data_IF_093524957625
#
_entry.id   IF_093524957625
#
_cell.length_a   1.000
_cell.length_b   1.000
_cell.length_c   1.000
_cell.angle_alpha   90.00
_cell.angle_beta   90.00
_cell.angle_gamma   90.00
#
_symmetry.space_group_name_H-M   'P 1'
#
loop_
_entity.id
_entity.type
_entity.pdbx_description
1 polymer ?
#
# COMPACT_ATOMS: atom_id res chain seq x y z
N UNK A 1 13.73 -24.08 -24.80
CA UNK A 1 14.47 -24.09 -23.17
C UNK A 1 14.33 -23.25 -22.38
N UNK A 2 13.60 -22.48 -21.78
CA UNK A 2 13.14 -21.28 -21.12
C UNK A 2 12.81 -22.20 -19.43
N UNK A 3 13.56 -22.14 -18.59
CA UNK A 3 13.21 -22.80 -17.08
C UNK A 3 12.32 -22.10 -16.14
N UNK A 4 11.28 -22.81 -16.23
CA UNK A 4 10.21 -22.06 -15.70
C UNK A 4 10.08 -23.11 -14.32
N UNK A 5 11.40 -23.02 -13.91
CA UNK A 5 11.20 -23.73 -12.26
C UNK A 5 10.95 -22.53 -11.29
N UNK A 6 10.52 -22.54 -10.76
CA UNK A 6 10.18 -22.41 -9.18
C UNK A 6 9.92 -21.12 -8.26
N UNK A 7 9.61 -19.94 -8.88
CA UNK A 7 9.12 -18.17 -8.20
C UNK A 7 8.08 -19.04 -7.58
N UNK A 8 6.84 -19.37 -8.17
CA UNK A 8 5.96 -19.97 -7.44
C UNK A 8 5.72 -19.92 -5.66
N UNK A 9 6.29 -21.33 -5.67
CA UNK A 9 6.78 -21.97 -4.41
C UNK A 9 7.55 -20.31 -3.18
N UNK A 10 8.33 -19.71 -3.90
CA UNK A 10 9.31 -18.92 -2.79
C UNK A 10 7.73 -17.92 -2.67
N UNK A 11 7.06 -17.00 -3.87
CA UNK A 11 5.93 -16.14 -3.49
C UNK A 11 5.19 -16.93 -2.47
N UNK A 12 4.59 -17.95 -2.41
CA UNK A 12 3.83 -18.42 -1.47
C UNK A 12 4.28 -18.69 -0.29
N UNK A 13 5.44 -19.05 0.50
CA UNK A 13 6.22 -19.24 1.39
C UNK A 13 5.96 -17.82 1.50
N UNK A 14 6.77 -16.13 1.33
CA UNK A 14 6.86 -15.26 1.57
C UNK A 14 5.40 -14.39 2.09
N UNK A 15 4.51 -14.78 1.14
CA UNK A 15 3.21 -14.69 1.33
C UNK A 15 2.47 -14.73 2.80
N UNK A 16 2.49 -16.15 3.23
CA UNK A 16 2.34 -16.77 4.31
C UNK A 16 3.00 -16.15 5.47
N UNK A 17 4.44 -15.97 5.32
CA UNK A 17 5.48 -15.31 6.43
C UNK A 17 4.65 -13.82 6.83
N UNK A 18 4.39 -12.83 5.72
CA UNK A 18 3.93 -11.72 5.56
C UNK A 18 2.36 -11.59 6.71
N UNK A 19 1.68 -12.19 6.05
CA UNK A 19 0.30 -12.60 6.63
C UNK A 19 0.62 -12.56 8.30
N UNK A 20 0.93 -13.76 8.69
CA UNK A 20 1.41 -14.74 9.70
C UNK A 20 2.03 -13.14 10.53
N UNK A 21 3.25 -12.55 10.32
CA UNK A 21 3.40 -11.23 10.86
C UNK A 21 2.23 -10.16 10.94
N UNK A 22 1.70 -9.78 9.87
CA UNK A 22 0.63 -8.80 10.16
C UNK A 22 -0.54 -9.13 11.42
N UNK A 23 -0.63 -10.88 11.43
CA UNK A 23 -1.69 -11.09 12.03
C UNK A 23 -1.44 -10.97 13.57
N UNK A 24 0.36 -11.42 13.68
CA UNK A 24 0.55 -10.92 15.11
C UNK A 24 0.73 -9.30 15.59
N UNK A 25 0.86 -8.29 14.68
CA UNK A 25 0.91 -7.19 15.19
C UNK A 25 -0.32 -6.22 14.91
N UNK A 26 -1.41 -6.93 14.34
CA UNK A 26 -2.26 -6.24 14.13
C UNK A 26 -3.61 -6.58 15.61
N UNK A 27 -3.51 -7.54 15.43
CA UNK A 27 -4.63 -8.38 16.32
C UNK A 27 -4.08 -9.33 17.61
N UNK A 28 -2.89 -9.50 17.36
CA UNK A 28 -1.93 -10.13 18.46
C UNK A 28 -2.29 -11.51 19.07
N UNK A 29 -2.31 -12.19 17.12
CA UNK A 29 -2.36 -13.73 17.31
C UNK A 29 -1.16 -13.95 17.51
N UNK A 30 -1.48 -15.06 18.55
CA UNK A 30 -0.28 -16.51 18.76
C UNK A 30 0.31 -16.68 17.78
N UNK A 31 1.83 -17.55 17.77
CA UNK A 31 2.03 -17.18 16.45
C UNK A 31 1.86 -18.66 15.73
N UNK A 32 1.51 -19.74 16.29
CA UNK A 32 0.76 -20.73 16.00
C UNK A 32 -0.43 -20.52 15.15
N UNK A 33 -1.31 -20.21 15.87
CA UNK A 33 -2.60 -19.67 15.03
C UNK A 33 -2.51 -18.96 13.79
N UNK A 34 -1.46 -18.16 14.01
CA UNK A 34 -0.94 -16.44 12.88
C UNK A 34 -0.46 -17.76 11.76
N UNK A 35 0.69 -18.29 11.95
CA UNK A 35 0.82 -19.30 11.31
C UNK A 35 0.13 -20.33 10.13
N UNK A 36 -1.13 -20.91 10.95
CA UNK A 36 -1.75 -21.74 10.38
C UNK A 36 -3.09 -20.85 9.92
N UNK A 37 -3.42 -19.64 9.73
CA UNK A 37 -4.44 -18.88 9.38
C UNK A 37 -3.41 -18.40 8.26
N UNK A 38 -2.58 -18.31 8.30
CA UNK A 38 -1.66 -17.39 7.22
C UNK A 38 -1.78 -18.52 6.29
N UNK A 39 -1.15 -19.37 6.24
CA UNK A 39 -1.20 -20.80 5.21
C UNK A 39 -1.95 -20.93 4.73
N UNK A 40 -3.36 -21.09 5.39
CA UNK A 40 -5.17 -21.42 4.79
C UNK A 40 -5.13 -20.10 3.93
N UNK A 41 -4.94 -18.93 4.11
CA UNK A 41 -5.12 -18.20 3.25
C UNK A 41 -4.42 -17.69 2.02
N UNK A 42 -2.91 -18.00 2.51
CA UNK A 42 -1.78 -18.39 0.86
C UNK A 42 -2.70 -19.43 -0.05
N UNK A 43 -2.89 -20.98 0.51
CA UNK A 43 -3.51 -21.42 -0.44
C UNK A 43 -4.26 -21.47 -1.06
N UNK A 44 -5.53 -20.70 -0.21
CA UNK A 44 -6.54 -20.19 -1.38
C UNK A 44 -6.26 -18.96 -2.32
N UNK A 45 -5.28 -18.15 -1.64
CA UNK A 45 -5.01 -17.45 -2.93
C UNK A 45 -4.45 -17.94 -3.93
N UNK A 46 -3.47 -19.32 -3.99
CA UNK A 46 -2.64 -19.85 -4.62
C UNK A 46 -4.13 -20.31 -5.89
N UNK A 47 -5.16 -20.96 -4.82
CA UNK A 47 -5.97 -21.96 -5.91
C UNK A 47 -7.07 -21.18 -6.79
N UNK A 48 -7.05 -19.84 -6.12
CA UNK A 48 -7.89 -18.83 -6.90
C UNK A 48 -7.15 -17.86 -8.32
N UNK A 49 -5.72 -17.60 -8.06
CA UNK A 49 -4.83 -16.94 -8.81
C UNK A 49 -3.78 -17.77 -9.45
N UNK A 50 -4.00 -18.65 -9.44
CA UNK A 50 -3.44 -19.97 -9.89
C UNK A 50 -3.52 -19.74 -11.40
N UNK A 51 -2.69 -19.41 -12.56
CA UNK A 51 -2.41 -19.51 -13.68
C UNK A 51 -2.87 -17.71 -14.15
N UNK A 52 -3.22 -17.31 -13.39
CA UNK A 52 -3.38 -15.79 -13.67
C UNK A 52 -1.67 -15.01 -13.94
N UNK A 53 -1.51 -13.64 -14.95
CA UNK A 53 -0.36 -13.24 -14.73
C UNK A 53 -1.02 -11.52 -13.65
N UNK A 54 -0.99 -11.56 -12.41
CA UNK A 54 -1.18 -10.66 -11.86
C UNK A 54 -0.09 -9.96 -11.62
N UNK A 55 -0.61 -8.39 -12.31
CA UNK A 55 0.01 -7.09 -12.14
C UNK A 55 -0.21 -6.20 -10.41
N UNK A 56 1.12 -6.12 -9.75
CA UNK A 56 0.66 -5.37 -8.24
C UNK A 56 1.56 -4.20 -8.82
N UNK A 57 0.53 -2.79 -8.74
CA UNK A 57 0.67 -1.49 -9.26
C UNK A 57 1.94 -0.80 -7.85
N UNK A 58 2.93 -0.68 -8.28
CA UNK A 58 3.69 0.24 -7.19
C UNK A 58 3.30 1.86 -6.79
N UNK A 59 2.79 2.03 -5.83
CA UNK A 59 2.38 3.35 -5.60
C UNK A 59 0.55 3.62 -5.62
N UNK A 60 0.13 2.49 -6.00
CA UNK A 60 -1.67 2.37 -6.08
C UNK A 60 -2.23 2.84 -5.03
N UNK A 61 -1.76 1.95 -3.08
CA UNK A 61 -2.13 2.56 -1.99
C UNK A 61 -1.90 3.83 -1.66
N UNK A 62 -2.72 5.16 -2.54
CA UNK A 62 -2.59 6.33 -1.75
C UNK A 62 -3.26 6.69 -0.20
N UNK A 63 -2.86 5.28 0.74
CA UNK A 63 -2.52 5.95 2.26
C UNK A 63 -1.07 6.26 1.72
N UNK A 64 -1.47 7.34 2.16
CA UNK A 64 0.07 8.08 2.06
C UNK A 64 0.65 7.64 3.37
N UNK A 65 1.81 6.76 3.41
CA UNK A 65 2.69 7.10 4.29
C UNK A 65 2.75 8.00 5.43
N UNK A 66 3.05 7.44 6.41
CA UNK A 66 3.10 8.29 7.64
C UNK A 66 4.93 9.00 6.94
N UNK A 67 5.94 8.86 6.55
CA UNK A 67 7.02 9.33 5.51
C UNK A 67 6.38 9.98 4.67
N UNK A 68 5.68 9.76 3.78
CA UNK A 68 5.07 11.02 2.53
C UNK A 68 4.09 11.84 3.21
N UNK A 69 3.29 11.85 4.40
CA UNK A 69 2.82 12.77 4.96
C UNK A 69 4.28 13.90 5.53
N UNK A 70 4.97 13.44 6.11
CA UNK A 70 6.57 14.29 6.65
C UNK A 70 6.98 14.63 5.49
N UNK A 71 7.00 14.28 4.28
CA UNK A 71 7.60 14.86 3.15
C UNK A 71 6.59 15.96 3.16
N UNK A 72 5.34 15.86 2.59
CA UNK A 72 4.74 17.40 2.61
C UNK A 72 4.36 18.03 3.61
N UNK A 73 4.63 17.78 4.82
CA UNK A 73 4.38 18.84 6.14
C UNK A 73 5.81 19.74 6.16
N UNK A 74 7.15 19.00 5.45
CA UNK A 74 7.97 19.97 4.98
C UNK A 74 7.79 20.27 3.27
N UNK A 75 7.25 20.23 2.96
CA UNK A 75 6.89 20.72 1.49
C UNK A 75 6.58 22.59 1.90
N UNK A 76 7.83 23.44 0.70
CA UNK A 76 7.45 24.85 0.99
C UNK A 76 7.45 25.31 -0.31
N UNK A 77 6.81 24.64 -1.39
CA UNK A 77 6.74 25.26 -2.91
C UNK A 77 7.45 24.75 -3.96
N UNK A 78 8.63 24.89 -3.29
CA UNK A 78 10.29 24.44 -4.29
C UNK A 78 11.50 24.07 -3.73
N UNK A 79 10.92 23.25 -2.94
CA UNK A 79 12.23 22.40 -2.21
C UNK A 79 11.87 20.81 -2.48
N UNK A 80 11.22 20.21 -3.56
CA UNK A 80 11.08 19.01 -4.12
C UNK A 80 12.30 18.12 -4.19
N UNK A 81 13.84 19.31 -4.89
CA UNK A 81 14.55 18.26 -4.74
C UNK A 81 15.57 18.00 -3.87
N UNK A 82 15.52 19.11 -2.42
CA UNK A 82 15.72 19.07 -1.36
C UNK A 82 15.43 17.43 -0.82
N UNK A 83 13.77 17.91 -0.23
CA UNK A 83 13.15 16.83 0.05
C UNK A 83 13.41 15.05 -0.73
N UNK A 84 13.66 14.36 -1.88
CA UNK A 84 14.35 13.92 -2.62
C UNK A 84 15.30 13.06 -2.30
N UNK A 85 16.27 14.14 -1.94
CA UNK A 85 17.68 13.48 -1.09
C UNK A 85 17.62 13.39 0.32
N UNK A 86 17.12 14.43 0.64
CA UNK A 86 16.63 14.04 2.61
C UNK A 86 15.71 12.78 2.78
N UNK A 87 15.08 12.70 1.89
CA UNK A 87 14.13 11.47 2.29
C UNK A 87 14.45 9.90 2.14
N UNK A 88 15.16 10.18 0.72
CA UNK A 88 15.74 9.32 0.07
C UNK A 88 14.86 8.53 -1.19
N UNK A 89 14.32 9.27 -1.28
CA UNK A 89 13.11 9.05 -3.21
C UNK A 89 13.56 9.42 -3.91
N UNK A 90 12.43 9.21 -5.03
CA UNK A 90 12.95 9.97 -6.63
C UNK A 90 12.01 11.47 -6.24
N UNK A 91 12.23 12.25 -7.01
CA UNK A 91 11.81 13.38 -7.58
C UNK A 91 10.37 13.42 -7.93
N UNK A 92 9.91 12.48 -8.45
CA UNK A 92 9.16 11.95 -9.60
C UNK A 92 8.21 11.68 -8.04
N UNK A 93 8.35 10.84 -7.53
CA UNK A 93 7.73 10.11 -5.92
C UNK A 93 7.37 11.79 -5.35
N UNK A 94 8.20 12.82 -5.17
CA UNK A 94 7.85 13.87 -4.34
C UNK A 94 6.71 14.67 -4.92
N UNK A 95 6.65 14.69 -6.42
CA UNK A 95 5.66 15.26 -6.85
C UNK A 95 4.47 14.59 -6.97
N UNK A 96 4.09 13.10 -6.96
CA UNK A 96 3.11 12.29 -6.37
C UNK A 96 2.58 12.37 -5.40
N UNK A 97 3.34 12.68 -4.36
CA UNK A 97 3.22 12.89 -3.40
C UNK A 97 2.11 14.01 -2.78
N UNK A 98 2.75 15.43 -3.31
CA UNK A 98 2.22 16.34 -3.47
C UNK A 98 0.65 17.01 -4.11
N UNK A 99 1.04 15.68 -4.93
CA UNK A 99 -0.77 15.81 -6.12
C UNK A 99 -1.48 14.95 -5.26
N UNK A 100 -1.28 14.13 -4.33
CA UNK A 100 -2.12 13.29 -4.18
C UNK A 100 -2.69 13.88 -2.89
N UNK A 101 -1.81 14.28 -2.10
CA UNK A 101 -2.24 15.16 -0.75
C UNK A 101 -3.26 16.84 -0.59
N UNK A 102 -2.65 17.11 -2.24
CA UNK A 102 -3.45 18.11 -2.71
C UNK A 102 -5.15 17.88 -2.69
N UNK A 103 -5.20 16.54 -3.24
CA UNK A 103 -6.88 15.95 -4.00
C UNK A 103 -7.33 15.54 -2.98
N UNK A 104 -6.25 15.59 -1.71
CA UNK A 104 -7.31 14.76 -0.32
C UNK A 104 -7.98 16.19 0.11
N UNK A 105 -7.20 17.00 0.26
CA UNK A 105 -7.35 18.70 0.86
C UNK A 105 -8.51 19.06 0.02
N UNK A 106 -8.63 19.13 -1.28
CA UNK A 106 -9.55 19.78 -1.84
C UNK A 106 -11.09 18.82 -1.44
N UNK A 107 -10.98 17.79 -1.79
CA UNK A 107 -11.41 16.71 -1.50
C UNK A 107 -12.79 16.89 0.04
N UNK A 108 -11.51 16.85 1.03
CA UNK A 108 -11.88 17.33 2.25
C UNK A 108 -12.60 19.06 2.43
N UNK A 109 -11.92 19.97 2.22
CA UNK A 109 -12.66 21.47 1.74
C UNK A 109 -13.87 21.17 0.62
N UNK A 110 -13.97 20.35 0.29
CA UNK A 110 -15.57 20.67 -0.92
C UNK A 110 -16.42 19.47 0.15
N UNK A 111 -17.09 20.37 1.05
CA UNK A 111 -18.88 19.61 0.98
C UNK A 111 -19.14 19.38 -0.11
N UNK A 112 -19.52 18.33 0.36
CA UNK A 112 -20.50 18.52 -1.11
C UNK A 112 -21.69 19.29 -1.65
N UNK A 113 -21.52 19.82 -2.83
CA UNK A 113 -22.22 21.07 -2.82
C UNK A 113 -23.45 20.57 -3.50
N UNK A 114 -23.66 19.34 -3.75
CA UNK A 114 -24.93 18.80 -3.90
C UNK A 114 -25.45 17.86 -3.38
N UNK A 115 -25.08 17.50 -1.83
CA UNK A 115 -25.42 16.86 -0.75
C UNK A 115 -27.33 17.33 -0.74
N UNK A 116 -28.13 16.62 -0.72
CA UNK A 116 -30.19 17.09 -0.75
C UNK A 116 -29.83 18.14 0.76
N UNK A 117 -30.48 18.87 0.86
CA UNK A 117 -30.48 19.74 2.18
C UNK A 117 -31.43 18.31 2.70
N UNK A 118 -30.89 18.09 3.82
CA UNK A 118 -32.27 17.05 4.81
C UNK A 118 -33.28 17.96 5.45
N UNK A 119 -34.37 17.87 4.08
CA UNK A 119 -35.69 18.57 4.69
C UNK A 119 -36.22 18.15 6.12
N UNK A 120 -35.94 19.04 6.80
CA UNK A 120 -36.25 18.83 8.23
C UNK A 120 -37.84 18.48 8.61
#
# INVERSE_FOLDING_TARGET
MSDFRSKGPELLIDLTQHIAHALGELIALDSEQAEHVAKEVADRMAAHWGGQNIYFPMGLSIKLSRRDRQIYDKFNGHNQSDLAREFGVSLQWVYKIIKAVRKEEIARRQVDMFSPASDA
#
